data_IF_603225403737
#
_entry.id   IF_603225403737
#
_cell.length_a   1.000
_cell.length_b   1.000
_cell.length_c   1.000
_cell.angle_alpha   90.00
_cell.angle_beta   90.00
_cell.angle_gamma   90.00
#
_symmetry.space_group_name_H-M   'P 1'
#
loop_
_entity.id
_entity.type
_entity.pdbx_description
1 polymer ?
#
# COMPACT_ATOMS: atom_id res chain seq x y z
N UNK A 1 15.29 -7.87 9.73
CA UNK A 1 13.99 -8.83 9.86
C UNK A 1 13.52 -8.44 8.25
N UNK A 2 12.88 -9.20 7.58
CA UNK A 2 12.09 -9.24 6.31
C UNK A 2 10.70 -9.07 5.71
N UNK A 3 9.74 -7.82 5.42
CA UNK A 3 8.62 -8.02 5.68
C UNK A 3 7.74 -8.34 4.48
N UNK A 4 7.07 -8.87 3.86
CA UNK A 4 6.21 -8.88 2.47
C UNK A 4 4.92 -9.12 3.08
N UNK A 5 4.30 -7.94 1.96
CA UNK A 5 3.00 -7.50 2.16
C UNK A 5 2.33 -7.71 0.86
N UNK A 6 1.00 -8.38 0.53
CA UNK A 6 0.26 -7.95 -0.38
C UNK A 6 -1.09 -6.95 -0.15
N UNK A 7 -0.92 -6.04 -1.04
CA UNK A 7 -2.11 -5.50 -0.88
C UNK A 7 -2.83 -5.54 -1.64
N UNK A 8 -4.53 -6.14 -1.75
CA UNK A 8 -5.19 -6.48 -2.21
C UNK A 8 -6.40 -6.05 -2.84
N UNK A 9 -6.54 -5.05 -1.77
CA UNK A 9 -8.05 -4.28 -1.27
C UNK A 9 -7.66 -2.39 -1.33
N UNK A 10 -8.79 -1.94 -1.73
CA UNK A 10 -8.47 -0.50 -1.99
C UNK A 10 -9.68 0.99 -1.15
N UNK A 11 -9.69 0.25 0.13
CA UNK A 11 -10.61 1.66 0.83
C UNK A 11 -9.70 1.77 1.50
N UNK A 12 -10.58 3.03 2.55
CA UNK A 12 -9.54 3.54 3.63
C UNK A 12 -8.79 2.74 4.53
N UNK A 13 -9.43 1.46 5.29
CA UNK A 13 -9.03 0.60 5.83
C UNK A 13 -7.91 -0.27 5.90
N UNK A 14 -7.82 -0.72 4.61
CA UNK A 14 -6.83 -1.28 3.41
C UNK A 14 -5.48 -0.42 3.67
N UNK A 15 -5.38 1.00 3.44
CA UNK A 15 -4.55 2.06 3.20
C UNK A 15 -3.84 1.86 4.52
N UNK A 16 -5.05 2.17 5.68
CA UNK A 16 -4.30 2.33 7.07
C UNK A 16 -3.53 0.95 7.75
N UNK A 17 -4.46 0.09 7.23
CA UNK A 17 -3.52 -1.33 7.64
C UNK A 17 -2.33 -1.66 7.17
N UNK A 18 -2.08 -1.38 5.68
CA UNK A 18 -1.16 -1.81 4.76
C UNK A 18 -0.06 -0.71 5.37
N UNK A 19 0.00 0.68 5.32
CA UNK A 19 1.02 1.82 5.47
C UNK A 19 1.36 1.66 7.15
N UNK A 20 0.61 1.55 7.88
CA UNK A 20 0.65 1.72 9.23
C UNK A 20 1.77 0.63 9.51
N UNK A 21 1.72 -0.92 9.46
CA UNK A 21 2.58 -1.80 9.11
C UNK A 21 3.59 -1.62 8.73
N UNK A 22 4.06 -1.02 7.38
CA UNK A 22 4.84 -0.92 6.64
C UNK A 22 5.70 0.07 7.09
N UNK A 23 5.29 1.07 7.21
CA UNK A 23 6.15 2.30 8.15
C UNK A 23 7.02 1.91 9.74
N UNK A 24 5.78 0.96 10.49
CA UNK A 24 6.19 0.49 11.44
C UNK A 24 7.36 -0.31 11.39
N UNK A 25 7.57 -1.14 10.46
CA UNK A 25 8.15 -2.40 9.95
C UNK A 25 9.79 -1.74 9.90
N UNK A 26 9.68 -0.48 8.87
CA UNK A 26 10.55 0.59 8.05
C UNK A 26 11.09 0.98 9.69
N UNK A 27 10.35 1.41 10.79
CA UNK A 27 11.31 2.44 11.93
C UNK A 27 11.92 1.25 12.39
N UNK A 28 11.64 0.53 12.59
CA UNK A 28 12.58 -1.12 13.49
C UNK A 28 13.60 -1.37 12.29
N UNK A 29 14.14 -1.15 11.05
CA UNK A 29 14.97 -1.81 10.67
C UNK A 29 15.09 -2.60 9.70
N UNK A 30 13.56 -2.94 9.74
CA UNK A 30 13.13 -3.83 8.70
C UNK A 30 13.41 -3.57 7.39
N UNK A 31 13.70 -4.83 6.09
CA UNK A 31 13.58 -4.35 4.99
C UNK A 31 12.22 -4.94 4.59
N UNK A 32 11.16 -3.61 3.70
CA UNK A 32 10.07 -4.14 3.73
C UNK A 32 9.30 -4.18 1.89
N UNK A 33 8.61 -4.88 1.79
CA UNK A 33 8.07 -4.39 0.29
C UNK A 33 6.85 -4.73 -0.01
N UNK A 34 6.17 -3.53 -0.87
CA UNK A 34 4.54 -4.14 -1.10
C UNK A 34 4.48 -4.41 -2.37
N UNK A 35 3.59 -5.25 -2.49
CA UNK A 35 2.93 -5.75 -3.70
C UNK A 35 1.51 -5.67 -3.87
N UNK A 36 1.22 -4.47 -4.68
CA UNK A 36 -0.30 -3.64 -4.98
C UNK A 36 -1.03 -4.99 -5.96
N UNK A 37 -2.10 -5.30 -5.94
CA UNK A 37 -2.79 -6.09 -6.93
C UNK A 37 -3.98 -5.63 -7.05
N UNK A 38 -4.88 -5.86 -7.83
CA UNK A 38 -6.30 -5.71 -8.32
C UNK A 38 -6.66 -4.01 -7.24
N UNK A 39 -7.74 -3.92 -6.61
CA UNK A 39 -7.91 -2.94 -5.82
C UNK A 39 -6.93 -1.88 -5.31
N UNK A 40 -5.87 -3.01 -4.65
CA UNK A 40 -4.69 -2.36 -3.88
C UNK A 40 -4.20 -1.03 -4.71
N UNK A 41 -4.28 -1.25 -6.45
CA UNK A 41 -3.43 -0.46 -7.14
C UNK A 41 -3.95 1.05 -6.48
N UNK A 42 -5.35 1.03 -5.99
CA UNK A 42 -6.19 2.40 -5.66
C UNK A 42 -5.67 3.04 -4.46
N UNK A 43 -4.54 2.61 -3.82
CA UNK A 43 -3.66 2.83 -2.96
C UNK A 43 -2.78 3.35 -3.12
N UNK A 44 -1.86 3.81 -4.12
CA UNK A 44 -1.03 3.93 -4.68
C UNK A 44 -1.46 5.17 -6.18
N UNK A 45 -2.42 5.09 -6.29
CA UNK A 45 -2.75 5.81 -7.41
C UNK A 45 -2.79 7.32 -7.40
N UNK A 46 -2.39 8.06 -8.03
CA UNK A 46 -1.72 9.94 -7.62
C UNK A 46 -3.83 10.04 -7.17
N UNK A 47 -4.95 10.16 -7.77
CA UNK A 47 -6.03 10.45 -7.80
C UNK A 47 -6.55 9.70 -6.65
N UNK A 48 -6.41 8.15 -6.79
CA UNK A 48 -7.26 7.66 -5.52
C UNK A 48 -6.99 7.32 -4.31
N UNK A 49 -5.40 7.39 -3.75
CA UNK A 49 -5.37 7.61 -2.54
C UNK A 49 -5.31 9.19 -1.83
N UNK A 50 -5.77 9.45 -2.46
CA UNK A 50 -6.40 11.00 -1.84
C UNK A 50 -8.18 10.86 -1.78
N UNK A 51 -8.88 10.03 -2.55
CA UNK A 51 -9.94 9.99 -2.15
C UNK A 51 -10.67 8.28 -2.04
N UNK A 52 -10.03 8.25 -1.03
CA UNK A 52 -10.07 6.70 -0.58
C UNK A 52 -11.78 6.32 0.26
N UNK A 53 -12.67 5.18 -0.06
CA UNK A 53 -13.48 5.28 0.46
C UNK A 53 -13.63 4.41 1.78
N UNK A 54 -14.67 5.09 3.02
CA UNK A 54 -14.28 4.08 3.91
C UNK A 54 -15.55 2.76 3.44
N UNK A 55 -15.39 1.59 4.32
CA UNK A 55 -16.09 0.52 3.54
C UNK A 55 -17.69 0.47 4.29
N UNK A 56 -18.75 0.61 3.37
CA UNK A 56 -20.46 0.63 3.27
C UNK A 56 -20.32 0.18 4.69
N UNK A 57 -21.50 1.10 5.69
CA UNK A 57 -21.52 0.84 6.94
C UNK A 57 -20.83 1.68 7.67
N UNK A 58 -19.36 2.15 7.55
CA UNK A 58 -18.22 2.39 8.65
C UNK A 58 -17.90 4.19 8.22
N UNK A 59 -18.95 4.58 7.46
CA UNK A 59 -18.64 6.33 7.19
C UNK A 59 -18.60 6.71 8.59
N UNK A 60 -19.07 6.48 9.64
CA UNK A 60 -18.65 7.06 11.41
C UNK A 60 -17.82 7.19 11.76
N UNK A 61 -16.24 6.18 10.73
CA UNK A 61 -15.06 6.32 11.00
C UNK A 61 -14.53 7.34 10.98
N UNK A 62 -15.02 8.04 10.28
CA UNK A 62 -14.43 9.62 9.21
C UNK A 62 -14.28 10.37 10.78
N UNK A 63 -15.09 10.78 11.94
CA UNK A 63 -15.30 11.48 13.33
C UNK A 63 -13.78 11.09 13.82
N UNK A 64 -13.88 9.60 14.19
CA UNK A 64 -12.86 8.89 14.87
C UNK A 64 -11.67 9.23 14.20
N UNK A 65 -11.15 8.87 13.34
CA UNK A 65 -10.15 9.41 12.53
C UNK A 65 -9.73 10.83 12.57
N UNK A 66 -10.78 11.59 12.55
CA UNK A 66 -10.43 13.43 12.73
C UNK A 66 -10.06 13.46 14.75
N UNK A 67 -10.50 12.88 15.28
CA UNK A 67 -10.50 13.28 16.75
C UNK A 67 -9.43 12.31 17.00
N UNK A 68 -8.71 11.48 16.53
CA UNK A 68 -7.67 10.95 16.73
C UNK A 68 -5.92 11.52 15.74
N UNK A 69 -6.74 11.94 15.33
CA UNK A 69 -5.28 12.80 14.83
C UNK A 69 -4.58 12.32 13.76
N UNK A 70 -4.94 10.99 13.07
CA UNK A 70 -4.55 10.26 12.39
C UNK A 70 -4.09 10.81 11.11
N UNK A 71 -2.59 10.84 10.70
CA UNK A 71 -2.41 11.19 9.32
C UNK A 71 -3.04 10.96 8.00
N UNK A 72 -3.28 11.71 7.10
CA UNK A 72 -3.68 11.44 6.25
C UNK A 72 -3.60 10.58 5.48
N UNK A 73 -3.77 9.58 4.30
CA UNK A 73 -3.58 8.26 3.39
C UNK A 73 -1.91 8.83 2.72
N UNK A 74 -2.37 10.14 2.07
CA UNK A 74 -1.09 10.46 1.45
C UNK A 74 0.23 10.75 1.97
N UNK A 75 -0.16 11.30 2.95
CA UNK A 75 1.02 11.62 4.18
C UNK A 75 1.57 9.93 4.67
N UNK A 76 0.86 9.09 4.65
CA UNK A 76 1.26 7.61 4.73
C UNK A 76 2.13 6.90 3.74
N UNK A 77 1.65 7.41 2.44
CA UNK A 77 2.32 7.26 1.70
C UNK A 77 3.98 7.83 1.11
N UNK A 78 3.70 9.14 1.41
CA UNK A 78 4.92 9.51 1.64
C UNK A 78 5.86 9.18 2.57
N UNK A 79 5.38 8.53 3.86
CA UNK A 79 6.33 8.50 4.75
C UNK A 79 6.90 7.06 4.28
N UNK A 80 6.10 5.93 3.95
CA UNK A 80 6.42 4.92 3.42
C UNK A 80 8.17 4.68 2.70
N UNK A 81 7.48 5.86 1.41
CA UNK A 81 8.28 6.30 0.25
C UNK A 81 9.52 6.91 1.07
N UNK A 82 9.61 7.27 2.12
CA UNK A 82 11.13 7.70 2.52
C UNK A 82 11.72 7.17 3.15
N UNK A 83 10.91 6.28 4.16
CA UNK A 83 11.35 5.37 4.92
C UNK A 83 12.02 4.20 4.05
N UNK A 84 12.43 4.01 2.63
CA UNK A 84 12.54 3.26 1.63
C UNK A 84 11.63 1.64 1.78
N UNK A 85 10.70 1.79 2.28
CA UNK A 85 9.31 0.79 1.53
C UNK A 85 9.30 0.75 0.61
N UNK A 86 9.39 -0.70 -0.15
CA UNK A 86 9.35 -0.67 -1.89
C UNK A 86 8.17 -0.58 -2.29
N UNK A 87 7.69 -0.24 -3.39
CA UNK A 87 6.22 -0.64 -3.65
C UNK A 87 6.24 -0.89 -5.34
N UNK A 88 5.51 -2.03 -5.17
CA UNK A 88 5.53 -2.64 -6.53
C UNK A 88 4.06 -3.02 -6.99
N UNK A 89 3.94 -2.33 -8.35
CA UNK A 89 2.37 -2.52 -8.51
C UNK A 89 2.28 -3.65 -9.75
N UNK A 90 1.13 -4.40 -9.64
CA UNK A 90 1.12 -5.75 -10.50
C UNK A 90 0.96 -5.15 -11.89
N UNK A 91 2.14 -5.69 -12.86
CA UNK A 91 2.05 -5.46 -13.98
C UNK A 91 0.57 -5.90 -14.84
N UNK A 92 0.12 -7.19 -14.38
CA UNK A 92 -1.02 -8.18 -14.68
C UNK A 92 -2.44 -6.92 -14.53
N UNK A 93 -2.28 -6.45 -13.13
CA UNK A 93 -3.84 -5.70 -12.94
C UNK A 93 -3.91 -4.29 -13.85
N UNK A 94 -2.50 -3.56 -13.60
CA UNK A 94 -2.59 -2.29 -14.86
C UNK A 94 -2.81 -2.94 -15.80
N UNK A 95 -2.53 -4.06 -16.47
CA UNK A 95 -2.79 -4.18 -18.39
C UNK A 95 -4.62 -4.18 -18.37
N UNK A 96 -5.49 -4.97 -17.02
CA UNK A 96 -6.78 -5.06 -16.97
C UNK A 96 -7.25 -4.03 -16.69
N UNK A 97 -7.07 -3.09 -16.23
CA UNK A 97 -7.64 -1.55 -15.84
C UNK A 97 -7.06 -0.13 -16.36
N UNK A 98 -5.24 -0.82 -17.61
CA UNK A 98 -5.65 0.12 -18.33
C UNK A 98 -5.22 1.38 -17.59
N UNK A 99 -3.95 0.89 -16.83
CA UNK A 99 -3.10 1.66 -16.27
C UNK A 99 -1.60 1.88 -16.73
N UNK A 100 -1.27 2.79 -16.64
CA UNK A 100 0.58 3.08 -16.79
C UNK A 100 0.95 3.98 -15.60
N UNK A 101 2.05 3.32 -15.63
CA UNK A 101 3.35 3.92 -14.40
C UNK A 101 3.26 5.05 -14.36
N UNK A 102 3.19 6.02 -14.81
CA UNK A 102 2.44 7.81 -14.67
C UNK A 102 0.75 8.08 -13.52
N UNK A 103 0.33 6.70 -13.97
CA UNK A 103 -0.85 6.87 -13.02
C UNK A 103 -0.63 7.03 -11.34
N UNK A 104 0.46 6.10 -10.84
CA UNK A 104 0.84 6.09 -9.61
C UNK A 104 1.86 7.20 -9.25
N UNK A 105 1.97 7.72 -8.17
CA UNK A 105 2.87 8.27 -6.67
C UNK A 105 4.16 7.77 -7.23
N UNK A 106 4.85 9.12 -7.34
CA UNK A 106 7.12 8.61 -7.82
C UNK A 106 7.21 7.16 -7.09
N UNK A 107 8.03 6.91 -7.20
CA UNK A 107 8.80 5.86 -6.87
C UNK A 107 8.25 4.08 -6.39
N UNK A 108 7.02 4.06 -7.33
CA UNK A 108 6.70 3.15 -7.36
C UNK A 108 7.30 2.64 -8.80
N UNK A 109 7.46 0.96 -8.35
CA UNK A 109 8.29 -0.03 -9.12
C UNK A 109 6.85 -0.85 -10.13
N UNK A 110 7.32 -1.32 -11.39
CA UNK A 110 6.49 -2.42 -11.79
C UNK A 110 6.92 -3.46 -11.67
N UNK A 111 5.99 -4.70 -11.09
CA UNK A 111 6.37 -6.04 -11.31
C UNK A 111 5.54 -7.16 -11.43
N UNK A 112 5.79 -8.19 -11.45
CA UNK A 112 4.70 -9.31 -11.38
C UNK A 112 4.62 -10.31 -10.20
N UNK A 113 3.75 -11.35 -9.47
CA UNK A 113 3.96 -12.57 -9.15
C UNK A 113 5.04 -12.77 -9.06
N UNK A 114 5.93 -13.28 -9.79
CA UNK A 114 7.44 -13.68 -10.14
C UNK A 114 8.31 -13.06 -9.13
N UNK A 115 8.18 -11.47 -9.12
CA UNK A 115 8.70 -10.44 -8.78
C UNK A 115 8.42 -10.28 -7.36
N UNK A 116 7.54 -10.73 -7.25
CA UNK A 116 6.88 -10.87 -5.54
C UNK A 116 7.53 -11.74 -4.48
N UNK A 117 7.24 -13.27 -5.38
CA UNK A 117 8.05 -14.54 -4.81
C UNK A 117 8.92 -14.46 -4.78
N UNK A 118 9.96 -13.73 -5.21
CA UNK A 118 11.47 -13.94 -5.59
C UNK A 118 11.76 -12.97 -4.10
N UNK A 119 10.96 -11.78 -3.50
CA UNK A 119 11.24 -11.19 -2.36
C UNK A 119 10.59 -12.00 -1.23
N UNK A 120 10.07 -12.72 -1.66
CA UNK A 120 9.04 -13.21 -0.59
C UNK A 120 9.84 -14.22 0.43
N UNK A 121 10.65 -14.96 -0.74
CA UNK A 121 11.05 -16.22 -0.37
C UNK A 121 12.34 -15.91 0.83
N UNK A 122 12.19 -16.26 1.76
CA UNK A 122 13.39 -15.86 3.41
C UNK A 122 12.66 -14.44 3.99
N UNK A 123 11.38 -14.00 3.58
CA UNK A 123 10.94 -13.55 4.24
C UNK A 123 10.37 -13.78 5.96
N UNK A 124 10.84 -13.09 6.67
CA UNK A 124 10.33 -13.23 8.47
C UNK A 124 8.77 -12.88 8.32
N UNK A 125 8.36 -12.18 8.02
CA UNK A 125 6.88 -11.81 8.27
C UNK A 125 6.37 -11.84 6.76
N UNK A 126 4.91 -12.42 6.45
CA UNK A 126 4.21 -12.46 5.11
C UNK A 126 2.83 -11.95 5.85
N UNK A 127 2.05 -10.76 4.87
CA UNK A 127 1.01 -10.52 5.34
C UNK A 127 0.26 -9.93 4.21
N UNK A 128 -1.06 -9.79 3.91
CA UNK A 128 -1.71 -9.83 3.02
C UNK A 128 -2.85 -9.15 3.58
N UNK A 129 -3.45 -7.83 2.85
CA UNK A 129 -4.72 -7.17 2.99
C UNK A 129 -5.52 -6.77 1.57
#
# INVERSE_FOLDING_TARGET
MKVAIIAANGNMFDAYKVFNIATAAAATDAEVQIFFTFEGLNLIHKEGHKNLSLPAGKEHFQEGFQKANVPPVEELVSMASEMGVKMIACQMTMDVMSLEKEHFVEGIDVGGAVTFLTYAQGADVTLTF
#
